data_IF_704377331166
#
_entry.id   IF_704377331166
#
_cell.length_a   1.000
_cell.length_b   1.000
_cell.length_c   1.000
_cell.angle_alpha   90.00
_cell.angle_beta   90.00
_cell.angle_gamma   90.00
#
_symmetry.space_group_name_H-M   'P 1'
#
loop_
_entity.id
_entity.type
_entity.pdbx_description
1 polymer ?
#
# COMPACT_ATOMS: atom_id res chain seq x y z
N UNK A 1 9.31 -26.35 -5.76
CA UNK A 1 10.24 -25.95 -4.52
C UNK A 1 11.15 -25.13 -5.05
N UNK A 2 11.48 -24.23 -6.04
CA UNK A 2 11.71 -22.97 -6.34
C UNK A 2 11.45 -21.77 -6.27
N UNK A 3 9.59 -21.41 -6.38
CA UNK A 3 8.93 -20.48 -6.31
C UNK A 3 8.51 -20.06 -5.00
N UNK A 4 9.19 -20.95 -3.71
CA UNK A 4 9.09 -20.37 -2.13
C UNK A 4 10.12 -19.62 -1.77
N UNK A 5 11.08 -19.47 -2.58
CA UNK A 5 12.93 -19.02 -2.11
C UNK A 5 12.43 -17.30 -2.88
N UNK A 6 12.07 -17.29 -3.66
CA UNK A 6 11.97 -15.68 -4.58
C UNK A 6 10.84 -15.03 -3.40
N UNK A 7 9.79 -15.64 -3.09
CA UNK A 7 8.96 -15.10 -2.04
C UNK A 7 9.32 -14.66 -0.88
N UNK A 8 10.52 -15.33 -0.05
CA UNK A 8 11.48 -15.43 0.88
C UNK A 8 12.36 -14.35 1.11
N UNK A 9 13.12 -13.86 -0.40
CA UNK A 9 13.91 -13.32 -0.71
C UNK A 9 12.88 -11.51 -0.45
N UNK A 10 11.99 -11.53 -1.44
CA UNK A 10 11.16 -10.91 -1.63
C UNK A 10 10.84 -9.87 0.27
N UNK A 11 10.64 -11.11 0.73
CA UNK A 11 9.53 -10.98 2.08
C UNK A 11 10.76 -9.93 3.10
N UNK A 12 12.07 -11.06 2.82
CA UNK A 12 13.42 -10.18 3.67
C UNK A 12 13.85 -8.97 3.40
N UNK A 13 13.99 -8.70 2.56
CA UNK A 13 14.64 -6.87 1.33
C UNK A 13 13.74 -5.80 1.72
N UNK A 14 12.13 -6.06 1.58
CA UNK A 14 11.54 -5.21 1.30
C UNK A 14 10.61 -4.67 2.71
N UNK A 15 11.54 -3.83 3.13
CA UNK A 15 10.54 -2.91 4.48
C UNK A 15 9.07 -2.21 4.32
N UNK A 16 8.64 -3.16 3.16
CA UNK A 16 7.20 -2.84 3.01
C UNK A 16 6.46 -2.53 4.29
N UNK A 17 6.11 -3.59 5.44
CA UNK A 17 5.59 -3.54 6.43
C UNK A 17 5.84 -2.22 7.34
N UNK A 18 7.09 -1.79 7.68
CA UNK A 18 7.35 -0.12 8.14
C UNK A 18 6.80 0.67 7.21
N UNK A 19 6.82 0.64 6.20
CA UNK A 19 6.12 1.63 5.25
C UNK A 19 4.62 1.92 5.29
N UNK A 20 4.10 0.80 5.63
CA UNK A 20 2.82 0.67 5.63
C UNK A 20 2.47 1.18 7.02
N UNK A 21 2.64 0.58 7.97
CA UNK A 21 2.81 1.20 9.66
C UNK A 21 3.08 2.39 9.46
N UNK A 22 4.11 2.95 8.70
CA UNK A 22 4.12 4.19 9.08
C UNK A 22 2.99 5.29 8.43
N UNK A 23 2.65 4.73 6.91
CA UNK A 23 1.65 5.51 6.56
C UNK A 23 0.20 5.59 7.24
N UNK A 24 -0.12 4.72 7.81
CA UNK A 24 -1.48 4.18 9.04
C UNK A 24 -1.23 5.26 9.77
N UNK A 25 -0.71 4.86 10.47
CA UNK A 25 -0.14 5.92 11.59
C UNK A 25 0.08 7.19 11.61
N UNK A 26 0.44 7.39 10.94
CA UNK A 26 0.74 9.21 10.56
C UNK A 26 -0.51 9.81 10.18
N UNK A 27 -1.11 9.75 9.41
CA UNK A 27 -2.20 9.66 8.54
C UNK A 27 -3.59 9.38 9.93
N UNK A 28 -3.28 8.31 11.39
CA UNK A 28 -4.65 8.44 12.12
C UNK A 28 -3.97 8.83 13.33
N UNK A 29 -2.88 9.52 13.38
CA UNK A 29 -2.60 10.08 15.03
C UNK A 29 -4.00 11.77 15.06
N UNK A 30 -3.96 12.11 14.00
CA UNK A 30 -5.05 13.06 14.57
C UNK A 30 -6.00 13.47 13.48
N UNK A 31 -7.26 11.97 13.20
CA UNK A 31 -8.15 11.99 11.90
C UNK A 31 -9.19 13.50 11.63
N UNK A 32 -8.92 14.37 13.11
CA UNK A 32 -10.35 15.29 13.00
C UNK A 32 -9.13 16.89 12.28
N UNK A 33 -8.19 16.88 12.57
CA UNK A 33 -6.97 17.65 11.95
C UNK A 33 -6.80 16.80 10.46
N UNK A 34 -6.33 15.47 10.07
CA UNK A 34 -6.27 15.39 9.25
C UNK A 34 -8.02 15.79 7.75
N UNK A 35 -8.80 15.89 8.29
CA UNK A 35 -9.79 15.86 7.78
C UNK A 35 -9.84 17.22 7.51
N UNK A 36 -9.87 17.93 8.42
CA UNK A 36 -9.60 19.58 7.93
C UNK A 36 -8.70 19.83 7.13
N UNK A 37 -7.09 19.22 6.74
CA UNK A 37 -6.35 19.25 6.01
C UNK A 37 -6.87 18.85 4.48
N UNK A 38 -7.52 17.81 4.20
CA UNK A 38 -7.68 17.50 3.20
C UNK A 38 -8.91 18.14 2.52
N UNK A 39 -9.64 19.00 3.12
CA UNK A 39 -10.68 19.78 2.87
C UNK A 39 -10.28 20.98 2.50
N UNK A 40 -9.12 22.16 3.38
CA UNK A 40 -8.69 23.10 3.78
C UNK A 40 -7.59 23.39 2.54
N UNK A 41 -6.56 22.57 2.36
CA UNK A 41 -5.32 22.13 1.43
C UNK A 41 -5.52 22.70 0.42
N UNK A 42 -6.61 22.22 -0.36
CA UNK A 42 -7.04 22.89 -2.01
C UNK A 42 -7.64 24.10 -2.12
N UNK A 43 -8.25 24.40 -0.90
CA UNK A 43 -8.86 25.30 -0.64
C UNK A 43 -7.91 26.84 -0.46
N UNK A 44 -6.87 26.52 0.03
CA UNK A 44 -5.55 27.90 0.63
C UNK A 44 -4.78 27.82 -0.57
N UNK A 45 -4.73 27.37 -1.49
CA UNK A 45 -3.72 27.20 -2.70
C UNK A 45 -2.28 26.29 -2.46
N UNK A 46 -2.11 25.58 -0.96
CA UNK A 46 -1.01 24.99 -1.01
C UNK A 46 -0.86 23.40 -1.06
N UNK A 47 -1.85 23.04 -2.46
CA UNK A 47 -2.06 21.67 -3.34
C UNK A 47 -0.83 21.88 -3.63
N UNK A 48 0.31 22.45 -4.65
CA UNK A 48 1.50 22.09 -4.94
C UNK A 48 2.56 21.47 -4.29
N UNK A 49 2.75 22.48 -2.64
CA UNK A 49 3.90 21.46 -1.52
C UNK A 49 2.84 20.44 -1.56
N UNK A 50 2.14 20.13 -1.12
CA UNK A 50 1.43 18.24 -1.16
C UNK A 50 1.46 17.96 -2.34
N UNK A 51 1.40 18.20 -3.40
CA UNK A 51 1.89 17.17 -4.43
C UNK A 51 3.44 16.86 -4.53
N UNK A 52 4.17 17.81 -4.52
CA UNK A 52 5.82 18.13 -4.06
C UNK A 52 6.27 17.21 -3.57
N UNK A 53 5.30 17.26 -2.23
CA UNK A 53 6.12 16.09 -0.97
C UNK A 53 5.72 14.37 -1.67
N UNK A 54 4.41 14.52 -2.24
CA UNK A 54 4.02 12.88 -2.62
C UNK A 54 4.94 12.60 -3.78
N UNK A 55 5.60 13.42 -4.76
CA UNK A 55 6.48 12.92 -5.47
C UNK A 55 7.96 12.98 -5.28
N UNK A 56 8.26 13.41 -4.09
CA UNK A 56 9.73 13.06 -3.40
C UNK A 56 9.48 11.34 -2.97
N UNK A 57 8.41 10.96 -1.97
CA UNK A 57 7.55 9.71 -1.88
C UNK A 57 8.02 8.83 -2.77
N UNK A 58 7.24 9.04 -4.39
CA UNK A 58 7.44 8.31 -5.13
C UNK A 58 8.85 8.13 -5.92
N UNK A 59 9.80 8.91 -5.35
CA UNK A 59 11.24 9.27 -6.24
C UNK A 59 11.53 8.46 -5.60
N UNK A 60 11.31 8.56 -4.04
CA UNK A 60 12.59 7.60 -2.96
C UNK A 60 12.24 5.99 -3.16
N UNK A 61 10.91 5.72 -3.46
CA UNK A 61 10.20 4.69 -3.39
C UNK A 61 10.57 4.13 -5.10
N UNK A 62 10.62 4.41 -6.11
CA UNK A 62 11.20 4.08 -7.36
C UNK A 62 12.27 3.78 -6.96
N UNK A 63 13.09 4.43 -6.47
CA UNK A 63 15.15 4.65 -7.03
C UNK A 63 15.66 3.08 -5.65
N UNK A 64 14.62 2.66 -4.83
CA UNK A 64 14.34 1.41 -3.86
C UNK A 64 13.85 0.57 -4.73
N UNK A 65 12.95 0.77 -5.52
CA UNK A 65 12.17 -0.89 -6.53
C UNK A 65 13.27 -1.02 -7.00
N UNK A 66 13.85 -0.10 -7.85
CA UNK A 66 15.17 0.36 -9.10
C UNK A 66 16.04 -0.59 -8.63
N UNK A 67 16.44 -0.79 -7.28
CA UNK A 67 17.97 -1.19 -6.82
C UNK A 67 17.55 -2.85 -6.67
N UNK A 68 16.01 -3.43 -6.09
CA UNK A 68 15.52 -4.67 -5.75
C UNK A 68 15.09 -5.20 -6.69
N UNK A 69 15.25 -5.13 -8.12
CA UNK A 69 14.55 -5.20 -9.85
C UNK A 69 15.02 -6.73 -9.44
N UNK A 70 15.54 -7.03 -9.79
CA UNK A 70 16.06 -8.78 -9.73
C UNK A 70 15.09 -9.45 -8.94
N UNK A 71 14.42 -9.15 -7.99
CA UNK A 71 14.03 -9.89 -6.88
C UNK A 71 12.17 -9.48 -7.29
N UNK A 72 11.50 -8.81 -7.83
CA UNK A 72 10.53 -8.32 -8.05
C UNK A 72 9.98 -9.50 -9.40
N UNK A 73 9.44 -9.56 -9.90
CA UNK A 73 8.21 -9.77 -11.12
C UNK A 73 8.87 -8.80 -12.17
N UNK A 74 8.52 -9.01 -13.11
CA UNK A 74 9.08 -8.14 -13.96
C UNK A 74 8.17 -6.95 -14.46
N UNK A 75 8.48 -5.42 -13.59
CA UNK A 75 8.05 -4.31 -13.85
C UNK A 75 8.41 -3.28 -14.13
N UNK A 76 7.83 -2.14 -14.36
CA UNK A 76 8.62 -0.88 -14.68
C UNK A 76 8.74 -0.44 -13.34
N UNK A 77 9.93 -0.02 -12.45
CA UNK A 77 9.98 0.46 -11.18
C UNK A 77 9.12 1.18 -11.06
N UNK A 78 9.11 2.57 -11.98
CA UNK A 78 8.49 3.77 -11.78
C UNK A 78 6.93 3.37 -11.56
N UNK A 79 6.04 2.47 -12.82
CA UNK A 79 4.92 2.33 -12.65
C UNK A 79 4.73 1.47 -10.97
N UNK A 80 5.37 0.30 -10.60
CA UNK A 80 5.31 -0.05 -9.51
C UNK A 80 5.28 1.00 -8.13
N UNK A 81 6.10 1.84 -8.31
CA UNK A 81 6.25 2.76 -7.17
C UNK A 81 4.75 3.43 -7.38
N UNK A 82 4.58 4.00 -8.20
CA UNK A 82 3.29 4.74 -8.26
C UNK A 82 1.81 4.21 -7.86
N UNK A 83 1.97 2.67 -8.17
CA UNK A 83 1.04 2.17 -7.57
C UNK A 83 0.67 1.92 -6.01
N UNK A 84 1.93 1.08 -5.79
CA UNK A 84 2.41 0.92 -3.98
C UNK A 84 1.92 2.26 -3.70
N UNK A 85 2.40 2.86 -3.55
CA UNK A 85 2.39 4.52 -3.16
C UNK A 85 1.11 5.47 -3.16
N UNK A 86 0.40 5.40 -4.35
CA UNK A 86 -1.06 5.48 -4.29
C UNK A 86 -1.83 4.58 -3.57
N UNK A 87 -1.87 3.50 -3.85
CA UNK A 87 -2.87 2.48 -2.90
C UNK A 87 -2.38 2.35 -1.36
N UNK A 88 -1.12 2.77 -1.26
CA UNK A 88 -0.99 3.03 0.48
C UNK A 88 -1.42 4.34 1.02
N UNK A 89 -1.30 5.22 0.35
CA UNK A 89 -1.65 6.73 0.32
C UNK A 89 -3.48 6.49 0.56
N UNK A 90 -3.89 6.01 -0.25
CA UNK A 90 -6.08 5.96 -0.09
C UNK A 90 -5.66 5.23 0.82
N UNK A 91 -5.42 4.12 0.97
CA UNK A 91 -5.75 3.17 2.48
C UNK A 91 -5.65 3.91 3.93
N UNK A 92 -4.34 5.00 4.23
CA UNK A 92 -4.29 5.05 4.66
C UNK A 92 -5.45 6.62 5.21
N UNK A 93 -5.42 7.30 4.26
CA UNK A 93 -6.35 8.38 4.19
C UNK A 93 -7.87 8.12 4.23
N UNK A 94 -8.37 6.86 3.38
CA UNK A 94 -9.85 6.44 4.14
C UNK A 94 -9.95 6.49 4.93
N UNK A 95 -9.12 5.55 5.75
CA UNK A 95 -8.76 4.76 7.16
C UNK A 95 -9.26 5.91 8.48
N UNK A 96 -8.28 7.09 7.97
CA UNK A 96 -8.47 7.96 8.82
C UNK A 96 -9.90 9.21 8.54
N UNK A 97 -10.01 9.30 7.68
CA UNK A 97 -11.34 9.91 7.21
C UNK A 97 -12.55 8.98 7.99
N UNK A 98 -13.06 7.69 7.02
CA UNK A 98 -14.04 7.12 7.53
C UNK A 98 -13.99 6.31 8.56
N UNK A 99 -13.01 5.48 9.11
CA UNK A 99 -13.17 4.54 10.20
C UNK A 99 -11.79 4.64 11.41
N UNK A 100 -11.51 6.13 11.79
CA UNK A 100 -11.33 6.40 12.58
C UNK A 100 -11.99 5.95 13.78
N UNK A 101 -12.75 5.99 14.39
CA UNK A 101 -13.60 5.64 15.72
C UNK A 101 -13.33 4.42 15.84
N UNK A 102 -13.50 3.75 14.53
CA UNK A 102 -13.61 1.92 14.61
C UNK A 102 -12.13 1.76 14.70
N UNK A 103 -10.83 2.60 15.07
CA UNK A 103 -9.60 1.74 14.67
C UNK A 103 -9.07 0.99 15.67
N UNK A 104 -9.38 0.16 16.76
CA UNK A 104 -8.65 -0.65 17.33
C UNK A 104 -6.93 -0.81 17.27
N UNK A 105 -6.32 -0.58 17.85
CA UNK A 105 -4.81 -1.32 17.51
C UNK A 105 -5.09 -2.82 17.01
N UNK A 106 -5.70 -3.77 17.07
CA UNK A 106 -5.73 -4.62 16.44
C UNK A 106 -6.36 -5.09 15.22
N UNK A 107 -7.22 -3.68 14.64
CA UNK A 107 -7.40 -3.56 13.54
C UNK A 107 -6.46 -2.50 13.04
N UNK A 108 -5.69 -1.87 13.39
CA UNK A 108 -5.13 -1.24 12.64
C UNK A 108 -3.71 -2.88 12.44
N UNK A 109 -3.26 -3.23 13.39
CA UNK A 109 -2.12 -4.16 13.03
C UNK A 109 -2.98 -5.48 11.50
N UNK A 110 -4.35 -5.85 11.76
CA UNK A 110 -5.00 -6.53 10.29
C UNK A 110 -4.80 -5.30 9.20
N UNK A 111 -4.72 -4.37 9.14
CA UNK A 111 -4.70 -3.27 8.27
C UNK A 111 -3.10 -3.06 7.56
N UNK A 112 -2.43 -2.88 8.48
CA UNK A 112 -1.08 -3.23 7.70
C UNK A 112 -0.99 -4.68 7.30
N UNK A 113 -0.99 -5.72 7.75
CA UNK A 113 -0.77 -7.15 7.55
C UNK A 113 -1.48 -7.63 6.33
N UNK A 114 -2.52 -7.00 5.97
CA UNK A 114 -3.50 -7.39 4.38
C UNK A 114 -3.15 -6.03 3.12
N UNK A 115 -2.56 -4.96 4.09
CA UNK A 115 -2.16 -4.12 2.71
C UNK A 115 -0.58 -4.19 2.54
N UNK A 116 0.36 -4.52 3.48
CA UNK A 116 1.76 -5.29 3.38
C UNK A 116 1.13 -6.60 2.45
N UNK A 117 0.41 -7.46 2.43
CA UNK A 117 0.31 -8.84 1.26
C UNK A 117 -0.20 -8.05 0.15
N UNK A 118 -1.18 -7.42 0.10
CA UNK A 118 -0.99 -7.04 -1.18
C UNK A 118 -0.08 -5.99 -2.20
N UNK A 119 0.64 -5.06 -1.30
CA UNK A 119 1.92 -4.88 -2.42
C UNK A 119 2.98 -5.85 -2.87
N UNK A 120 3.29 -6.68 -1.24
CA UNK A 120 4.22 -7.68 -1.83
C UNK A 120 3.60 -8.52 -2.90
N UNK A 121 2.25 -8.57 -2.90
CA UNK A 121 1.64 -9.90 -3.68
C UNK A 121 1.84 -9.27 -5.14
N UNK A 122 1.36 -7.91 -4.79
CA UNK A 122 1.63 -7.26 -6.64
C UNK A 122 2.87 -7.05 -7.16
N UNK A 123 3.91 -7.45 -6.02
CA UNK A 123 5.66 -6.96 -6.73
C UNK A 123 6.27 -8.33 -6.92
N UNK A 124 5.50 -9.30 -6.24
CA UNK A 124 6.01 -10.98 -6.36
C UNK A 124 5.23 -11.73 -7.35
N UNK A 125 3.84 -11.06 -7.45
CA UNK A 125 3.13 -12.10 -8.44
C UNK A 125 3.98 -12.60 -9.69
N UNK A 126 4.28 -13.88 -9.92
CA UNK A 126 4.03 -14.35 -11.07
C UNK A 126 3.25 -15.60 -11.65
N UNK A 127 2.69 -14.59 -12.65
CA UNK A 127 1.21 -15.33 -13.59
C UNK A 127 2.01 -16.81 -13.59
N UNK A 128 1.29 -17.72 -13.07
CA UNK A 128 0.17 -18.58 -14.32
C UNK A 128 -0.02 -19.82 -12.98
N UNK A 129 -1.02 -19.61 -12.48
CA UNK A 129 -2.67 -20.77 -12.52
C UNK A 129 -3.95 -19.86 -12.59
N UNK A 130 -4.62 -20.19 -13.96
CA UNK A 130 -5.28 -20.04 -13.42
C UNK A 130 -6.35 -20.93 -12.25
N UNK A 131 -6.73 -19.66 -11.28
CA UNK A 131 -8.04 -20.36 -10.57
C UNK A 131 -9.07 -20.77 -11.21
N UNK A 132 -9.27 -21.78 -10.98
CA UNK A 132 -10.39 -22.57 -11.30
C UNK A 132 -11.43 -21.56 -10.54
N UNK A 133 -11.98 -21.39 -10.86
CA UNK A 133 -13.44 -20.34 -10.87
C UNK A 133 -14.47 -21.86 -10.34
N UNK A 134 -14.34 -22.34 -9.53
CA UNK A 134 -15.71 -22.81 -8.76
C UNK A 134 -16.14 -22.22 -8.13
N UNK A 135 -16.77 -21.50 -8.43
CA UNK A 135 -18.14 -20.83 -7.80
C UNK A 135 -18.86 -21.97 -7.80
N UNK A 136 -18.88 -22.73 -6.91
CA UNK A 136 -20.23 -23.54 -6.57
C UNK A 136 -21.39 -23.21 -6.56
N UNK A 137 -22.58 -23.24 -7.13
CA UNK A 137 -23.65 -22.70 -7.30
C UNK A 137 -24.25 -22.70 -5.33
N UNK A 138 -24.28 -21.33 -5.19
CA UNK A 138 -24.91 -21.09 -3.74
C UNK A 138 -26.52 -21.78 -4.30
N UNK A 139 -26.97 -23.04 -3.47
CA UNK A 139 -28.18 -23.86 -3.36
C UNK A 139 -29.19 -22.82 -2.72
N UNK A 140 -30.15 -22.08 -3.93
CA UNK A 140 -31.13 -21.69 -3.72
C UNK A 140 -31.81 -22.92 -3.43
N UNK A 141 -32.76 -22.97 -2.37
CA UNK A 141 -33.66 -23.54 -1.61
C UNK A 141 -34.14 -22.79 0.02
#
# INVERSE_FOLDING_TARGET
>A
MRDGYAAAAVKGSLTTAPAVKIAIEAHSIDPNLHRVLAEQIPRSGHLAEVEAYSHEIHALVRAYLERHRKEMRKLDPALAAFMCVSTIEAIAHNTALNAAEMLSEKMVKVLVDETTRMVVGYLSWVGDKPGHCDLAPHDAS
#
